data_IF_025559076598
#
_entry.id   IF_025559076598
#
_cell.length_a   1.000
_cell.length_b   1.000
_cell.length_c   1.000
_cell.angle_alpha   90.00
_cell.angle_beta   90.00
_cell.angle_gamma   90.00
#
_symmetry.space_group_name_H-M   'P 1'
#
loop_
_entity.id
_entity.type
_entity.pdbx_description
1 polymer ?
#
# COMPACT_ATOMS: atom_id res chain seq x y z
N UNK A 1 -41.02 -74.27 -10.97
CA UNK A 1 -42.29 -73.39 -10.85
C UNK A 1 -42.05 -71.93 -10.81
N UNK A 2 -41.39 -70.96 -11.34
CA UNK A 2 -41.73 -69.95 -12.25
C UNK A 2 -42.47 -68.75 -11.19
N UNK A 3 -41.63 -67.61 -11.81
CA UNK A 3 -42.21 -65.92 -11.54
C UNK A 3 -41.38 -65.79 -10.22
N UNK A 4 -40.63 -65.28 -9.54
CA UNK A 4 -39.70 -64.25 -9.39
C UNK A 4 -38.15 -64.08 -9.59
N UNK A 5 -38.12 -63.69 -11.17
CA UNK A 5 -36.99 -63.87 -12.11
C UNK A 5 -37.15 -62.41 -13.20
N UNK A 6 -38.04 -61.62 -13.09
CA UNK A 6 -38.04 -60.35 -14.05
C UNK A 6 -38.32 -59.12 -13.62
N UNK A 7 -38.12 -58.94 -12.32
CA UNK A 7 -37.82 -57.32 -11.67
C UNK A 7 -36.29 -57.04 -10.75
N UNK A 8 -35.42 -57.34 -11.22
CA UNK A 8 -34.06 -57.31 -10.91
C UNK A 8 -32.99 -57.19 -11.72
N UNK A 9 -33.26 -56.44 -12.74
CA UNK A 9 -32.70 -56.48 -13.98
C UNK A 9 -33.09 -55.25 -14.38
N UNK A 10 -33.48 -54.14 -13.93
CA UNK A 10 -33.65 -52.75 -14.52
C UNK A 10 -33.29 -51.62 -13.54
N UNK A 11 -32.60 -51.84 -12.48
CA UNK A 11 -32.33 -51.45 -11.05
C UNK A 11 -31.02 -51.42 -10.92
N UNK A 12 -29.49 -51.94 -12.42
CA UNK A 12 -28.33 -51.77 -12.16
C UNK A 12 -27.75 -51.10 -13.40
N UNK A 13 -28.26 -49.85 -13.72
CA UNK A 13 -27.77 -49.08 -14.82
C UNK A 13 -28.34 -47.45 -14.84
N UNK A 14 -27.97 -46.82 -13.15
CA UNK A 14 -28.54 -45.31 -12.69
C UNK A 14 -27.39 -45.08 -11.62
N UNK A 15 -26.30 -44.92 -11.57
CA UNK A 15 -25.25 -44.49 -10.80
C UNK A 15 -23.99 -44.46 -11.20
N UNK A 16 -24.01 -44.10 -12.12
CA UNK A 16 -22.26 -43.30 -12.81
C UNK A 16 -23.12 -42.29 -13.49
N UNK A 17 -23.79 -41.49 -13.47
CA UNK A 17 -23.77 -40.16 -14.72
C UNK A 17 -22.49 -39.05 -14.01
N UNK A 18 -21.54 -39.47 -14.72
CA UNK A 18 -20.28 -38.52 -14.79
C UNK A 18 -21.02 -37.46 -15.10
N UNK A 19 -21.18 -36.18 -14.30
CA UNK A 19 -21.76 -35.03 -14.43
C UNK A 19 -20.56 -34.24 -15.03
N UNK A 20 -20.75 -34.36 -16.60
CA UNK A 20 -19.48 -33.63 -17.34
C UNK A 20 -19.87 -32.37 -16.87
N UNK A 21 -19.18 -31.50 -15.85
CA UNK A 21 -19.55 -29.95 -15.91
C UNK A 21 -18.94 -29.35 -17.16
N UNK A 22 -20.17 -28.83 -17.92
CA UNK A 22 -19.80 -28.32 -18.91
C UNK A 22 -18.82 -27.13 -18.70
N UNK A 23 -17.39 -26.91 -18.95
CA UNK A 23 -16.67 -25.94 -18.63
C UNK A 23 -17.35 -24.81 -19.42
N UNK A 24 -17.33 -23.56 -19.18
CA UNK A 24 -17.87 -22.64 -20.51
C UNK A 24 -17.20 -22.34 -21.06
N UNK A 25 -17.31 -22.14 -22.39
CA UNK A 25 -16.44 -21.22 -23.06
C UNK A 25 -15.83 -19.77 -23.10
N UNK A 26 -14.41 -20.00 -23.34
CA UNK A 26 -13.57 -18.30 -23.05
C UNK A 26 -15.02 -17.11 -23.70
N UNK A 27 -15.69 -17.49 -24.98
CA UNK A 27 -16.50 -16.54 -25.36
C UNK A 27 -17.88 -16.20 -24.53
N UNK A 28 -17.98 -17.40 -23.80
CA UNK A 28 -19.25 -17.05 -22.97
C UNK A 28 -18.85 -16.33 -21.39
N UNK A 29 -17.57 -16.53 -20.95
CA UNK A 29 -16.92 -15.85 -19.78
C UNK A 29 -16.51 -14.63 -20.41
N UNK A 30 -16.15 -14.10 -20.95
CA UNK A 30 -16.11 -12.41 -21.58
C UNK A 30 -17.30 -11.97 -21.47
N UNK A 31 -18.37 -12.48 -22.63
CA UNK A 31 -19.72 -12.11 -21.97
C UNK A 31 -20.53 -11.65 -20.58
N UNK A 32 -19.99 -12.82 -19.55
CA UNK A 32 -20.61 -12.91 -18.81
C UNK A 32 -19.72 -11.72 -17.54
N UNK A 33 -18.37 -11.29 -18.24
CA UNK A 33 -17.66 -10.42 -17.55
C UNK A 33 -17.80 -9.43 -17.60
N UNK A 34 -18.15 -8.53 -18.95
CA UNK A 34 -19.00 -7.48 -19.80
C UNK A 34 -20.22 -7.16 -19.32
N UNK A 35 -20.87 -8.09 -18.64
CA UNK A 35 -22.50 -7.81 -17.93
C UNK A 35 -21.98 -7.49 -16.92
N UNK A 36 -21.76 -8.37 -15.99
CA UNK A 36 -21.42 -7.79 -14.48
C UNK A 36 -20.36 -6.38 -14.27
N UNK A 37 -19.48 -6.34 -15.41
CA UNK A 37 -18.60 -5.11 -15.35
C UNK A 37 -20.03 -3.84 -15.68
N UNK A 38 -20.86 -3.88 -16.81
CA UNK A 38 -21.86 -2.93 -16.63
C UNK A 38 -22.95 -2.62 -15.72
N UNK A 39 -23.04 -3.39 -14.55
CA UNK A 39 -23.54 -3.61 -13.54
C UNK A 39 -23.28 -2.91 -12.41
N UNK A 40 -21.46 -2.68 -12.68
CA UNK A 40 -20.96 -1.71 -11.78
C UNK A 40 -20.47 -3.07 -10.44
N UNK A 41 -20.31 -4.06 -10.68
CA UNK A 41 -19.38 -5.26 -9.81
C UNK A 41 -18.26 -4.89 -9.24
N UNK A 42 -18.13 -5.08 -7.99
CA UNK A 42 -16.84 -5.52 -7.61
C UNK A 42 -15.82 -6.35 -8.15
N UNK A 43 -14.32 -6.33 -8.35
CA UNK A 43 -13.80 -7.15 -9.07
C UNK A 43 -14.03 -9.00 -8.00
N UNK A 44 -13.92 -8.92 -6.63
CA UNK A 44 -14.53 -10.27 -6.04
C UNK A 44 -15.88 -11.08 -6.31
N UNK A 45 -16.59 -10.12 -6.32
CA UNK A 45 -18.30 -10.27 -6.85
C UNK A 45 -18.03 -10.93 -8.58
N UNK A 46 -17.34 -10.23 -9.15
CA UNK A 46 -17.52 -11.14 -10.58
C UNK A 46 -16.73 -12.63 -10.92
N UNK A 47 -15.24 -12.65 -9.50
CA UNK A 47 -14.98 -13.92 -9.76
C UNK A 47 -15.47 -15.02 -8.80
N UNK A 48 -16.74 -14.39 -7.48
CA UNK A 48 -17.62 -15.59 -7.06
C UNK A 48 -18.47 -15.87 -7.92
N UNK A 49 -19.58 -14.90 -8.90
CA UNK A 49 -19.86 -15.72 -9.65
C UNK A 49 -19.70 -16.24 -10.87
N UNK A 50 -18.93 -16.30 -11.45
CA UNK A 50 -17.83 -17.25 -12.22
C UNK A 50 -17.45 -18.40 -11.54
N UNK A 51 -16.97 -17.98 -10.32
CA UNK A 51 -16.81 -19.60 -9.86
C UNK A 51 -17.80 -20.35 -9.56
N UNK A 52 -19.16 -19.91 -9.50
CA UNK A 52 -20.45 -20.89 -9.13
C UNK A 52 -21.05 -20.80 -10.46
N UNK A 53 -20.36 -20.49 -11.91
CA UNK A 53 -21.03 -21.25 -13.07
C UNK A 53 -19.98 -21.91 -13.59
N UNK A 54 -19.47 -22.09 -12.55
CA UNK A 54 -18.33 -23.67 -12.95
C UNK A 54 -17.00 -23.45 -13.90
N UNK A 55 -16.53 -21.44 -13.82
CA UNK A 55 -15.58 -21.46 -14.47
C UNK A 55 -14.18 -21.64 -13.59
N UNK A 56 -12.89 -22.34 -13.54
CA UNK A 56 -11.79 -22.53 -12.88
C UNK A 56 -11.25 -20.63 -12.46
N UNK A 57 -10.86 -20.74 -11.15
CA UNK A 57 -9.77 -19.96 -10.95
C UNK A 57 -8.69 -19.09 -12.22
N UNK A 58 -8.30 -19.82 -12.41
CA UNK A 58 -6.95 -20.16 -13.33
C UNK A 58 -7.66 -19.19 -14.91
N UNK A 59 -8.76 -19.63 -15.51
CA UNK A 59 -9.25 -19.44 -16.77
C UNK A 59 -10.21 -17.97 -16.74
N UNK A 60 -10.74 -17.78 -15.05
CA UNK A 60 -11.19 -16.53 -14.66
C UNK A 60 -10.07 -15.17 -14.90
N UNK A 61 -8.91 -15.82 -13.91
CA UNK A 61 -7.69 -14.53 -14.13
C UNK A 61 -7.46 -14.29 -15.74
N UNK A 62 -6.95 -15.28 -16.00
CA UNK A 62 -6.31 -15.52 -17.49
C UNK A 62 -7.52 -14.60 -18.61
N UNK A 63 -8.72 -14.53 -18.50
CA UNK A 63 -9.49 -13.90 -19.44
C UNK A 63 -9.97 -12.30 -19.09
N UNK A 64 -9.66 -12.58 -17.36
CA UNK A 64 -9.56 -11.09 -17.09
C UNK A 64 -8.27 -9.96 -17.24
N UNK A 65 -7.23 -10.64 -17.14
CA UNK A 65 -6.30 -9.76 -17.73
C UNK A 65 -6.25 -10.14 -19.42
N UNK A 66 -6.81 -10.72 -19.81
CA UNK A 66 -6.60 -10.61 -21.68
C UNK A 66 -7.77 -9.82 -21.82
N UNK A 67 -9.06 -9.48 -21.39
CA UNK A 67 -10.05 -8.15 -21.69
C UNK A 67 -9.40 -6.84 -20.86
N UNK A 68 -8.88 -6.64 -19.88
CA UNK A 68 -8.28 -5.29 -19.43
C UNK A 68 -7.05 -5.18 -20.03
N UNK A 69 -6.16 -6.00 -20.88
CA UNK A 69 -5.13 -5.82 -21.79
C UNK A 69 -6.24 -5.22 -23.54
N UNK A 70 -7.08 -5.41 -23.68
CA UNK A 70 -7.73 -5.24 -24.73
C UNK A 70 -9.03 -3.86 -24.74
N UNK A 71 -9.06 -3.71 -23.03
CA UNK A 71 -9.79 -2.70 -22.52
C UNK A 71 -8.91 -1.30 -22.79
N UNK A 72 -7.60 -1.41 -22.73
CA UNK A 72 -7.08 -0.33 -23.17
C UNK A 72 -6.36 0.32 -24.53
N UNK A 73 -6.88 -0.33 -25.38
CA UNK A 73 -6.39 -0.39 -26.78
C UNK A 73 -7.43 0.23 -27.53
N UNK A 74 -8.58 0.52 -27.19
CA UNK A 74 -10.19 1.34 -27.46
C UNK A 74 -10.36 3.08 -27.22
N UNK A 75 -9.31 3.54 -27.32
CA UNK A 75 -8.92 5.05 -27.55
C UNK A 75 -7.60 5.59 -28.26
N UNK A 76 -7.72 5.48 -29.71
CA UNK A 76 -6.90 6.18 -30.54
C UNK A 76 -7.19 5.51 -31.91
N UNK A 77 -7.09 6.43 -33.05
CA UNK A 77 -7.83 6.41 -34.08
C UNK A 77 -7.05 5.75 -35.28
N UNK A 78 -7.54 5.41 -36.90
CA UNK A 78 -7.24 5.32 -37.66
C UNK A 78 -6.45 4.30 -38.72
N UNK A 79 -7.10 3.52 -39.37
CA UNK A 79 -6.97 2.93 -40.63
C UNK A 79 -5.72 2.47 -41.72
N UNK A 80 -5.75 1.29 -42.20
CA UNK A 80 -4.67 0.93 -43.51
C UNK A 80 -5.24 -0.18 -43.55
N UNK A 81 -5.58 -0.97 -44.74
CA UNK A 81 -5.77 -1.54 -45.58
C UNK A 81 -5.48 -3.22 -45.89
N UNK A 82 -6.02 -3.52 -45.84
CA UNK A 82 -6.05 -5.62 -46.24
C UNK A 82 -5.00 -5.69 -47.75
N UNK A 83 -4.67 -6.25 -47.86
CA UNK A 83 -4.12 -7.77 -48.86
C UNK A 83 -3.61 -8.57 -48.90
N UNK A 84 -4.41 -9.73 -49.36
CA UNK A 84 -4.40 -11.46 -48.98
C UNK A 84 -3.25 -11.92 -49.89
N UNK A 85 -2.80 -13.28 -49.69
CA UNK A 85 -2.41 -14.56 -50.52
C UNK A 85 -0.55 -14.06 -50.54
N UNK A 86 0.18 -15.57 -50.28
CA UNK A 86 -0.25 -16.66 -50.38
C UNK A 86 0.97 -17.85 -49.75
N UNK A 87 0.52 -18.80 -49.71
CA UNK A 87 1.31 -20.05 -49.17
C UNK A 87 2.64 -20.45 -50.35
N UNK A 88 3.54 -20.53 -49.64
CA UNK A 88 4.66 -22.25 -49.73
C UNK A 88 6.02 -21.58 -49.55
N UNK A 89 6.67 -23.06 -49.11
CA UNK A 89 8.20 -23.32 -48.86
C UNK A 89 8.66 -23.02 -47.36
N UNK A 90 9.35 -23.99 -46.74
CA UNK A 90 10.11 -24.14 -45.92
C UNK A 90 11.22 -24.38 -46.38
N UNK A 91 12.47 -23.19 -46.16
CA UNK A 91 13.92 -23.45 -46.31
C UNK A 91 14.12 -23.47 -44.94
N UNK A 92 15.06 -24.90 -44.69
CA UNK A 92 15.91 -25.00 -43.44
C UNK A 92 16.08 -23.68 -42.82
N UNK A 93 15.82 -23.54 -41.91
CA UNK A 93 16.40 -22.52 -40.67
C UNK A 93 18.26 -23.04 -40.48
N UNK A 94 18.89 -21.45 -40.77
CA UNK A 94 20.33 -21.47 -40.66
C UNK A 94 20.81 -21.69 -39.18
N UNK A 95 21.21 -22.89 -38.81
CA UNK A 95 21.67 -22.66 -37.47
C UNK A 95 22.32 -21.36 -36.82
N UNK A 96 21.15 -20.36 -36.84
CA UNK A 96 21.72 -19.12 -36.24
C UNK A 96 23.02 -19.57 -34.52
N UNK A 97 24.09 -19.24 -35.37
CA UNK A 97 24.90 -18.81 -34.01
C UNK A 97 24.18 -18.13 -33.18
N UNK A 98 23.64 -18.17 -32.16
CA UNK A 98 23.10 -17.02 -31.26
C UNK A 98 24.74 -16.65 -30.78
N UNK A 99 25.01 -15.69 -31.55
CA UNK A 99 25.97 -14.37 -30.94
C UNK A 99 25.38 -14.04 -29.42
N UNK A 100 25.63 -14.87 -28.26
CA UNK A 100 25.54 -14.58 -27.26
C UNK A 100 26.32 -13.00 -27.44
N UNK A 101 25.06 -12.16 -26.79
CA UNK A 101 25.10 -10.56 -26.55
C UNK A 101 25.83 -10.81 -25.51
N UNK A 102 27.20 -10.77 -25.39
CA UNK A 102 28.26 -10.54 -24.46
C UNK A 102 27.26 -9.38 -23.70
N UNK A 103 27.40 -9.80 -22.07
CA UNK A 103 26.06 -9.30 -21.36
C UNK A 103 26.45 -7.74 -21.35
N UNK A 104 25.76 -7.06 -21.67
CA UNK A 104 26.17 -5.45 -22.05
C UNK A 104 25.69 -5.45 -20.89
N UNK A 105 26.89 -4.89 -20.53
CA UNK A 105 27.28 -4.19 -18.79
C UNK A 105 25.88 -3.31 -18.46
N UNK A 106 24.98 -3.89 -17.90
CA UNK A 106 23.58 -2.65 -17.48
C UNK A 106 24.16 -1.73 -16.82
N UNK A 107 23.30 -0.76 -17.23
CA UNK A 107 23.75 0.55 -16.42
C UNK A 107 24.09 0.63 -15.22
N UNK A 108 25.56 1.09 -14.67
CA UNK A 108 25.86 0.46 -13.43
C UNK A 108 25.62 1.13 -12.37
N UNK A 109 24.51 0.27 -11.61
CA UNK A 109 23.60 -0.20 -10.31
C UNK A 109 23.81 0.57 -9.21
N UNK A 110 24.04 1.43 -8.80
CA UNK A 110 24.33 1.76 -7.24
C UNK A 110 23.59 1.59 -6.59
N UNK A 111 24.28 0.64 -5.24
CA UNK A 111 23.76 -0.60 -4.23
C UNK A 111 22.73 0.14 -3.43
N UNK A 112 21.71 -0.59 -3.51
CA UNK A 112 20.72 0.08 -2.69
C UNK A 112 19.48 0.75 -3.27
N UNK A 113 19.66 1.14 -4.67
CA UNK A 113 18.90 2.02 -5.29
C UNK A 113 18.16 1.52 -5.59
N UNK A 114 17.80 0.01 -5.83
CA UNK A 114 16.67 -0.66 -5.84
C UNK A 114 15.16 -0.47 -5.25
N UNK A 115 15.78 -0.59 -4.05
CA UNK A 115 15.34 -1.16 -2.82
C UNK A 115 13.92 0.19 -2.53
N UNK A 116 14.09 0.83 -3.36
CA UNK A 116 12.91 2.32 -3.02
C UNK A 116 12.27 1.83 -4.30
N UNK A 117 12.81 1.10 -5.25
CA UNK A 117 12.11 1.14 -6.68
C UNK A 117 11.36 -0.20 -6.76
N UNK A 118 11.33 -0.99 -6.04
CA UNK A 118 10.11 -2.02 -6.26
C UNK A 118 9.17 -2.33 -6.17
N UNK A 119 8.32 -2.83 -6.94
CA UNK A 119 7.13 -3.08 -6.91
C UNK A 119 5.96 -3.76 -5.79
N UNK A 120 7.31 -4.90 -5.16
CA UNK A 120 6.95 -5.93 -4.51
C UNK A 120 7.00 -5.55 -2.72
N UNK A 121 7.69 -4.68 -2.66
CA UNK A 121 8.52 -4.27 -1.23
C UNK A 121 6.72 -2.97 -0.71
N UNK A 122 6.93 -2.95 0.52
CA UNK A 122 5.64 -2.09 1.12
C UNK A 122 6.54 -1.30 2.29
N UNK A 123 6.61 -0.02 2.29
CA UNK A 123 7.13 0.54 3.01
C UNK A 123 5.81 1.30 4.09
N UNK A 124 5.03 0.69 4.32
CA UNK A 124 4.01 1.41 4.85
C UNK A 124 4.32 1.99 6.38
N UNK A 125 3.84 3.02 7.03
CA UNK A 125 4.32 3.16 8.51
C UNK A 125 3.70 1.75 8.91
N UNK A 126 4.33 1.97 10.11
CA UNK A 126 3.86 0.86 11.31
C UNK A 126 2.57 1.20 12.17
N UNK A 127 1.56 1.43 11.52
CA UNK A 127 0.40 1.82 12.42
C UNK A 127 0.16 1.26 13.47
N UNK A 128 0.43 0.01 13.84
CA UNK A 128 0.13 -0.90 15.16
C UNK A 128 1.33 -0.35 15.91
N UNK A 129 2.36 0.59 16.05
CA UNK A 129 3.27 0.78 17.40
C UNK A 129 2.83 1.67 17.98
N UNK A 130 3.09 1.47 19.58
CA UNK A 130 2.78 2.03 20.23
C UNK A 130 2.93 3.68 20.41
N UNK A 131 2.09 4.73 20.49
CA UNK A 131 1.76 6.23 20.71
C UNK A 131 3.52 6.66 20.69
N UNK A 132 4.15 7.33 20.24
CA UNK A 132 5.32 7.99 20.34
C UNK A 132 4.93 8.47 21.86
N UNK A 133 5.59 9.37 22.94
CA UNK A 133 5.38 9.98 23.72
C UNK A 133 5.46 11.32 22.90
N UNK A 134 6.49 11.50 22.14
CA UNK A 134 6.52 12.74 21.72
C UNK A 134 5.58 12.83 20.10
N UNK A 135 4.91 12.42 19.87
CA UNK A 135 3.87 12.56 19.04
C UNK A 135 3.14 13.89 19.06
N UNK A 136 2.95 14.63 17.68
CA UNK A 136 2.57 16.30 18.04
C UNK A 136 1.37 15.72 17.05
N UNK A 137 0.17 16.24 18.05
CA UNK A 137 -1.24 15.70 17.94
C UNK A 137 -1.79 17.27 17.07
N UNK A 138 -2.83 16.81 16.15
CA UNK A 138 -3.23 18.06 15.72
C UNK A 138 -4.38 17.24 14.58
N UNK A 139 -5.35 18.19 14.16
CA UNK A 139 -6.46 17.90 13.43
C UNK A 139 -6.64 16.90 12.59
N UNK A 140 -7.58 15.92 12.61
CA UNK A 140 -8.36 14.96 12.41
C UNK A 140 -7.39 13.27 12.72
N UNK A 141 -6.73 14.07 13.76
CA UNK A 141 -6.16 12.61 15.00
C UNK A 141 -7.39 12.52 15.59
N UNK A 142 -7.47 11.03 16.17
CA UNK A 142 -8.36 10.15 16.99
C UNK A 142 -7.30 9.72 18.27
N UNK A 143 -8.17 10.45 19.16
CA UNK A 143 -7.75 10.45 21.03
C UNK A 143 -8.91 9.30 21.52
N UNK A 144 -7.85 8.47 22.00
CA UNK A 144 -8.57 7.40 22.61
C UNK A 144 -8.46 7.98 24.14
N UNK A 145 -9.08 7.85 25.12
CA UNK A 145 -9.24 7.89 26.48
C UNK A 145 -9.20 6.88 27.31
N UNK A 146 -8.66 5.87 27.90
CA UNK A 146 -8.92 4.58 28.66
C UNK A 146 -8.80 5.12 30.25
N UNK A 147 -10.48 4.77 30.63
CA UNK A 147 -10.04 5.20 32.72
C UNK A 147 -10.59 3.87 33.28
N UNK A 148 -10.22 3.68 33.59
CA UNK A 148 -10.01 2.26 34.44
C UNK A 148 -10.23 1.84 35.97
N UNK A 149 -10.57 1.13 36.58
CA UNK A 149 -10.56 0.77 37.79
C UNK A 149 -11.87 1.05 38.86
N UNK A 150 -12.15 1.66 40.03
CA UNK A 150 -13.24 2.39 40.20
C UNK A 150 -14.25 2.91 39.12
N UNK A 151 -13.83 3.39 38.37
CA UNK A 151 -14.49 3.67 37.19
C UNK A 151 -13.87 2.89 35.71
N UNK A 152 -15.25 3.36 34.84
CA UNK A 152 -14.65 2.41 33.42
C UNK A 152 -15.23 3.21 32.55
N UNK A 153 -14.47 3.89 31.69
CA UNK A 153 -14.85 5.09 30.33
C UNK A 153 -13.75 5.09 28.97
N UNK A 154 -14.58 4.48 28.18
CA UNK A 154 -13.60 4.95 26.45
C UNK A 154 -14.45 5.70 26.15
N UNK A 155 -13.53 6.98 25.74
CA UNK A 155 -14.16 8.12 25.03
C UNK A 155 -13.10 8.00 24.11
N UNK A 156 -13.35 8.18 22.74
CA UNK A 156 -12.68 8.45 21.03
C UNK A 156 -13.30 9.85 20.86
N UNK A 157 -12.24 11.05 20.51
CA UNK A 157 -12.75 12.02 20.19
C UNK A 157 -11.80 12.30 19.13
N UNK A 158 -12.03 13.06 18.20
CA UNK A 158 -11.30 13.30 16.75
C UNK A 158 -11.21 14.84 17.17
N UNK A 159 -10.15 15.13 16.60
CA UNK A 159 -9.06 16.85 16.68
C UNK A 159 -9.43 17.27 15.75
N UNK A 160 -10.67 18.66 16.19
CA UNK A 160 -11.59 19.25 15.04
C UNK A 160 -10.47 20.04 14.42
N UNK A 161 -10.62 20.98 13.45
CA UNK A 161 -9.53 21.75 12.72
C UNK A 161 -9.24 22.85 13.42
N UNK A 162 -9.95 23.26 14.38
CA UNK A 162 -9.59 24.53 15.42
C UNK A 162 -8.95 23.79 16.65
N UNK A 163 -8.61 22.75 16.94
CA UNK A 163 -7.41 22.16 17.13
C UNK A 163 -8.06 21.49 18.71
N UNK A 164 -9.40 21.15 19.00
CA UNK A 164 -10.15 20.73 20.14
C UNK A 164 -10.58 19.25 20.18
N UNK A 165 -10.56 18.87 21.45
CA UNK A 165 -11.73 17.59 21.54
C UNK A 165 -12.74 17.98 22.28
N UNK A 166 -13.90 17.42 22.07
CA UNK A 166 -15.38 17.49 22.94
C UNK A 166 -15.54 16.42 23.22
N UNK A 167 -15.52 16.64 25.17
CA UNK A 167 -15.85 15.83 25.93
C UNK A 167 -16.93 16.07 26.74
N UNK A 168 -18.20 14.96 26.53
CA UNK A 168 -19.21 15.33 26.98
C UNK A 168 -19.34 15.37 28.54
N UNK A 169 -19.92 16.39 29.83
CA UNK A 169 -19.37 16.64 30.62
C UNK A 169 -18.18 17.24 30.89
N UNK A 170 -17.40 17.15 30.08
CA UNK A 170 -16.21 18.38 30.67
C UNK A 170 -16.21 19.42 29.61
N UNK A 171 -16.40 19.09 28.41
CA UNK A 171 -16.72 20.21 27.25
C UNK A 171 -14.90 19.88 26.93
N UNK A 172 -14.84 21.59 25.64
CA UNK A 172 -13.80 21.17 24.52
C UNK A 172 -12.54 21.37 25.40
N UNK A 173 -11.20 20.17 24.93
CA UNK A 173 -9.87 20.59 25.65
C UNK A 173 -9.42 20.49 24.16
N UNK A 174 -8.50 21.65 24.41
CA UNK A 174 -7.76 22.27 23.13
C UNK A 174 -5.95 21.08 23.31
N UNK A 175 -5.82 20.94 22.31
CA UNK A 175 -5.51 19.49 21.82
C UNK A 175 -3.70 20.04 20.61
N UNK A 176 -4.15 20.74 20.06
CA UNK A 176 -3.68 20.99 18.73
C UNK A 176 -1.75 21.40 19.31
N UNK A 177 -0.95 20.61 18.60
CA UNK A 177 0.47 20.89 18.43
C UNK A 177 1.12 20.71 19.96
N UNK A 178 0.67 19.69 20.79
CA UNK A 178 0.84 19.06 22.07
C UNK A 178 1.31 17.53 21.77
N UNK A 179 2.60 17.63 22.42
CA UNK A 179 2.59 16.06 22.23
C UNK A 179 2.10 15.45 23.30
N UNK A 180 2.18 13.69 23.04
CA UNK A 180 0.71 12.91 23.59
C UNK A 180 1.44 13.00 25.00
N UNK A 181 2.66 13.41 25.49
CA UNK A 181 3.03 13.60 26.92
C UNK A 181 2.09 14.56 27.03
N UNK A 182 2.03 15.68 26.79
CA UNK A 182 1.29 16.99 27.30
C UNK A 182 -0.06 17.01 27.38
N UNK A 183 -0.86 16.02 26.48
CA UNK A 183 -1.93 16.59 26.04
C UNK A 183 -2.68 15.26 26.79
N UNK A 184 -1.87 13.95 27.18
CA UNK A 184 -1.94 13.07 28.48
C UNK A 184 -2.17 13.61 29.94
N UNK A 185 -1.26 14.32 30.14
CA UNK A 185 -0.97 15.31 31.43
C UNK A 185 -2.41 16.52 31.57
N UNK A 186 -3.24 17.24 30.50
CA UNK A 186 -3.99 17.85 29.82
C UNK A 186 -5.34 16.96 30.38
N UNK A 187 -5.49 15.88 29.75
CA UNK A 187 -7.10 15.33 29.55
C UNK A 187 -6.61 14.64 31.27
N UNK A 188 -6.23 14.41 31.92
CA UNK A 188 -6.18 13.68 33.00
C UNK A 188 -6.69 15.46 34.27
N UNK A 189 -5.94 16.12 34.15
CA UNK A 189 -6.54 17.48 34.82
C UNK A 189 -8.22 17.79 34.48
N UNK A 190 -8.28 17.20 33.38
CA UNK A 190 -9.92 18.21 32.60
C UNK A 190 -10.74 16.56 33.42
N UNK A 191 -10.49 15.83 33.43
CA UNK A 191 -10.84 14.68 33.43
C UNK A 191 -10.97 14.68 35.16
N UNK A 192 -10.19 15.08 36.05
CA UNK A 192 -10.47 15.37 37.35
C UNK A 192 -11.16 16.30 37.93
N UNK A 193 -12.04 16.77 37.46
CA UNK A 193 -12.95 17.74 37.39
C UNK A 193 -14.47 16.69 37.66
N UNK A 194 -14.36 15.66 37.46
CA UNK A 194 -15.53 14.83 37.23
C UNK A 194 -15.17 13.51 38.01
N UNK A 195 -14.14 13.08 37.65
CA UNK A 195 -13.54 12.02 38.82
C UNK A 195 -12.51 12.52 39.61
N UNK A 196 -13.05 12.75 40.85
CA UNK A 196 -12.13 13.41 41.66
C UNK A 196 -11.00 12.13 42.65
N UNK A 197 -11.53 11.16 42.60
CA UNK A 197 -10.40 9.96 42.61
C UNK A 197 -8.86 10.17 41.78
N UNK A 198 -9.03 10.16 40.39
CA UNK A 198 -7.67 10.48 39.84
C UNK A 198 -7.19 11.71 40.23
N UNK A 199 -7.23 12.76 41.13
CA UNK A 199 -6.29 13.87 41.80
C UNK A 199 -5.89 12.79 43.20
N UNK A 200 -6.18 11.80 43.77
CA UNK A 200 -6.06 11.46 45.24
C UNK A 200 -4.76 10.81 45.29
N UNK A 201 -4.38 11.03 46.80
CA UNK A 201 -2.27 10.64 46.48
C UNK A 201 -2.39 8.93 46.39
N UNK A 202 -4.09 8.17 46.87
CA UNK A 202 -4.45 6.87 46.06
C UNK A 202 -5.02 6.59 45.09
N UNK A 203 -5.01 7.05 43.95
CA UNK A 203 -5.95 6.57 42.76
C UNK A 203 -6.20 5.13 42.50
N UNK A 204 -7.53 4.85 42.81
CA UNK A 204 -7.82 3.55 42.26
C UNK A 204 -8.81 3.55 40.91
N UNK A 205 -8.91 4.92 40.78
CA UNK A 205 -9.00 5.17 38.90
C UNK A 205 -7.71 5.58 38.81
N UNK A 206 -7.43 5.08 36.85
CA UNK A 206 -6.50 5.32 36.31
C UNK A 206 -6.88 5.80 35.01
N UNK A 207 -6.48 6.37 34.09
CA UNK A 207 -6.22 7.10 32.60
C UNK A 207 -4.99 7.09 31.64
N UNK A 208 -5.51 6.77 30.54
CA UNK A 208 -4.55 6.51 29.65
C UNK A 208 -5.08 7.15 28.29
N UNK A 209 -4.12 8.10 27.58
CA UNK A 209 -4.13 8.79 26.60
C UNK A 209 -4.01 8.00 25.10
N UNK A 210 -4.27 7.51 23.93
CA UNK A 210 -3.33 6.71 22.92
C UNK A 210 -3.94 7.50 21.94
N UNK A 211 -3.19 7.60 20.49
CA UNK A 211 -3.84 8.13 19.67
C UNK A 211 -4.56 6.60 19.26
N UNK A 212 -5.19 6.62 17.93
CA UNK A 212 -5.79 5.57 17.06
C UNK A 212 -5.73 5.68 15.68
N UNK A 213 -6.55 6.61 14.97
CA UNK A 213 -6.77 6.81 13.47
C UNK A 213 -5.62 8.22 13.64
N UNK A 214 -4.32 8.39 13.06
CA UNK A 214 -3.71 9.35 12.52
C UNK A 214 -4.00 9.85 11.41
N UNK A 215 -3.96 11.48 11.41
CA UNK A 215 -4.57 12.17 10.11
C UNK A 215 -3.18 11.92 9.23
N UNK A 216 -3.58 12.18 8.03
CA UNK A 216 -2.63 11.95 6.65
C UNK A 216 -2.09 13.72 6.78
N UNK A 217 -0.70 13.63 6.24
CA UNK A 217 0.15 14.26 6.14
C UNK A 217 0.82 14.96 4.74
N UNK A 218 0.42 16.17 4.10
CA UNK A 218 1.36 16.62 3.07
C UNK A 218 2.11 17.14 2.95
N UNK A 219 3.41 16.62 2.01
CA UNK A 219 4.90 16.65 1.80
C UNK A 219 5.25 16.79 0.47
N UNK A 220 6.02 17.84 -0.04
CA UNK A 220 6.98 17.91 -0.96
C UNK A 220 7.65 17.19 -1.33
N UNK A 221 7.86 16.19 -2.31
CA UNK A 221 9.27 14.95 -2.45
C UNK A 221 9.53 16.26 -4.54
N UNK A 222 10.77 16.47 -4.20
CA UNK A 222 11.80 17.29 -5.38
C UNK A 222 12.61 16.74 -5.76
N UNK A 223 13.88 17.24 -6.51
CA UNK A 223 14.75 16.70 -6.83
C UNK A 223 14.62 15.38 -7.45
N UNK A 224 16.14 14.89 -7.18
CA UNK A 224 16.08 13.20 -8.15
C UNK A 224 15.82 12.05 -7.85
N UNK A 225 14.33 12.57 -7.47
CA UNK A 225 13.53 11.59 -7.42
C UNK A 225 12.98 10.66 -8.82
N UNK A 226 12.28 9.63 -8.73
CA UNK A 226 11.38 9.10 -9.77
C UNK A 226 10.43 9.92 -10.44
N UNK A 227 9.76 10.16 -9.16
CA UNK A 227 8.30 10.77 -9.50
C UNK A 227 8.31 12.04 -8.30
N UNK A 228 8.59 13.23 -8.57
CA UNK A 228 8.65 14.27 -7.71
C UNK A 228 6.91 14.57 -8.04
N UNK A 229 6.66 16.11 -6.90
CA UNK A 229 5.67 16.06 -6.89
C UNK A 229 5.14 15.77 -4.96
N UNK A 230 4.25 16.16 -4.83
CA UNK A 230 3.28 16.41 -3.71
C UNK A 230 2.54 14.97 -3.24
N UNK A 231 2.90 14.69 -1.94
CA UNK A 231 2.35 13.20 -1.66
C UNK A 231 1.37 13.52 -0.76
N UNK A 232 0.51 12.68 0.00
CA UNK A 232 -0.36 12.46 0.91
C UNK A 232 0.80 11.45 1.49
N UNK A 233 0.76 11.61 3.13
CA UNK A 233 1.56 10.18 3.66
C UNK A 233 1.02 10.47 5.01
N UNK A 234 0.89 9.30 5.94
CA UNK A 234 0.55 9.22 7.11
C UNK A 234 1.22 10.05 8.13
N UNK A 235 0.98 10.43 9.37
CA UNK A 235 1.60 11.76 10.32
C UNK A 235 2.92 10.69 10.66
N UNK A 236 3.00 9.70 10.52
CA UNK A 236 4.02 8.70 11.21
C UNK A 236 4.69 8.42 9.81
N UNK A 237 4.24 8.99 9.22
CA UNK A 237 5.75 8.71 8.10
C UNK A 237 7.34 9.39 7.59
N UNK A 238 8.02 8.40 7.82
CA UNK A 238 9.65 9.21 7.87
C UNK A 238 9.93 9.52 6.06
N UNK A 239 11.54 9.65 6.05
CA UNK A 239 12.03 10.25 4.95
C UNK A 239 11.87 9.28 4.19
N UNK A 240 12.22 7.68 4.79
CA UNK A 240 12.25 6.64 3.72
C UNK A 240 10.68 6.61 3.00
N UNK A 241 9.96 6.48 3.86
CA UNK A 241 7.89 6.66 3.24
C UNK A 241 7.94 7.07 2.17
N UNK A 242 8.64 8.47 2.12
CA UNK A 242 8.55 9.45 1.60
C UNK A 242 9.59 9.08 -0.09
N UNK A 243 10.41 8.46 0.14
CA UNK A 243 11.57 8.24 -0.96
C UNK A 243 10.37 7.04 -1.70
N UNK A 244 9.94 6.17 -0.79
CA UNK A 244 9.31 5.08 -1.08
C UNK A 244 8.41 5.25 -1.92
N UNK A 245 7.58 6.15 -1.95
CA UNK A 245 6.53 6.42 -2.23
C UNK A 245 6.65 7.59 -3.50
N UNK A 246 7.80 8.16 -3.49
CA UNK A 246 8.05 9.05 -5.03
C UNK A 246 8.83 7.52 -5.88
N UNK A 247 8.39 6.41 -5.39
CA UNK A 247 9.49 4.99 -6.88
C UNK A 247 11.00 5.27 -6.19
N UNK A 248 11.25 5.70 -5.40
CA UNK A 248 12.64 6.06 -5.24
C UNK A 248 13.65 7.54 -5.69
N UNK A 249 14.99 7.05 -5.74
CA UNK A 249 15.48 8.06 -6.33
C UNK A 249 15.83 7.51 -8.23
N UNK A 250 16.27 8.65 -8.73
CA UNK A 250 16.29 8.36 -10.18
C UNK A 250 18.14 8.10 -10.34
N UNK A 251 18.23 8.19 -11.77
CA UNK A 251 20.14 7.55 -12.51
C UNK A 251 20.59 8.54 -11.91
N UNK A 252 20.84 10.00 -11.33
CA UNK A 252 21.71 10.98 -10.81
C UNK A 252 21.30 11.41 -9.53
N UNK A 253 20.16 11.05 -8.74
CA UNK A 253 20.20 11.43 -7.78
C UNK A 253 20.73 10.87 -6.47
N UNK A 254 21.64 11.11 -4.99
CA UNK A 254 22.32 10.76 -4.27
C UNK A 254 21.72 9.85 -3.02
N UNK A 255 21.48 9.18 -2.71
CA UNK A 255 21.10 7.72 -1.56
C UNK A 255 21.90 8.75 0.01
N UNK A 256 23.09 9.47 -0.43
CA UNK A 256 23.81 10.27 0.99
C UNK A 256 23.45 11.10 1.18
N UNK A 257 22.81 12.31 0.68
CA UNK A 257 22.40 13.41 0.44
C UNK A 257 20.74 14.20 0.15
N UNK A 258 19.95 13.40 1.37
CA UNK A 258 18.37 13.29 1.30
C UNK A 258 18.05 14.71 2.24
N UNK A 259 18.08 15.83 1.68
CA UNK A 259 17.73 17.01 2.70
C UNK A 259 16.43 16.74 3.18
N UNK A 260 16.00 17.29 4.39
CA UNK A 260 14.41 17.73 5.19
C UNK A 260 14.53 18.96 5.28
N UNK A 261 13.73 19.77 4.52
CA UNK A 261 13.63 21.34 4.39
C UNK A 261 11.96 21.92 5.56
N UNK A 262 12.00 22.31 6.38
CA UNK A 262 10.82 22.77 7.17
C UNK A 262 10.95 24.11 7.51
N UNK A 263 9.81 24.87 7.07
CA UNK A 263 9.42 25.68 7.38
C UNK A 263 10.41 26.98 6.88
N UNK A 264 11.03 26.45 5.49
CA UNK A 264 12.06 27.38 4.20
C UNK A 264 13.75 26.84 5.09
N UNK A 265 13.60 26.00 6.53
CA UNK A 265 14.99 25.87 7.19
C UNK A 265 15.59 24.33 6.63
N UNK A 266 16.85 24.41 6.77
CA UNK A 266 16.79 22.61 6.44
C UNK A 266 17.51 22.04 7.73
N UNK A 267 16.22 21.01 8.06
CA UNK A 267 15.23 20.46 9.25
C UNK A 267 17.28 19.25 9.46
N UNK A 268 17.02 18.46 8.38
CA UNK A 268 18.03 16.97 8.56
C UNK A 268 18.54 16.85 7.21
N UNK A 269 19.88 16.48 7.27
CA UNK A 269 20.39 15.21 6.42
C UNK A 269 20.09 14.32 6.39
N UNK A 270 19.60 13.29 5.42
CA UNK A 270 19.30 11.72 5.95
C UNK A 270 20.46 11.23 4.85
N UNK A 271 20.91 9.78 5.58
CA UNK A 271 22.39 9.78 4.57
C UNK A 271 21.48 8.00 4.73
N UNK A 272 20.95 7.91 3.32
CA UNK A 272 20.42 6.43 3.47
C UNK A 272 21.07 5.22 3.73
N UNK A 273 22.64 5.05 3.45
CA UNK A 273 23.66 3.83 3.49
C UNK A 273 23.59 3.11 4.81
N UNK A 274 23.42 4.48 5.94
CA UNK A 274 23.60 4.04 7.50
C UNK A 274 22.50 3.08 7.89
N UNK A 275 21.50 3.32 7.87
CA UNK A 275 20.10 2.28 7.53
C UNK A 275 20.43 1.08 7.17
N UNK A 276 21.08 0.95 5.04
CA UNK A 276 21.48 -0.06 4.44
C UNK A 276 22.44 -0.73 5.41
N UNK A 277 23.38 -0.65 5.52
CA UNK A 277 24.73 -1.43 5.62
C UNK A 277 24.79 -1.21 7.61
N UNK A 278 24.46 -0.48 8.58
CA UNK A 278 24.26 -0.48 9.53
C UNK A 278 23.28 -0.97 10.25
N UNK A 279 22.35 -0.87 9.33
CA UNK A 279 21.03 -1.01 10.30
C UNK A 279 20.44 0.17 10.79
N UNK A 280 20.75 1.25 11.10
CA UNK A 280 20.90 2.26 11.90
C UNK A 280 19.90 3.24 11.29
N UNK A 281 18.93 3.58 11.89
CA UNK A 281 17.51 4.60 11.45
C UNK A 281 17.65 5.63 12.40
N UNK A 282 18.88 6.17 13.16
CA UNK A 282 18.48 7.27 14.17
C UNK A 282 18.83 8.19 12.76
N UNK A 283 19.74 8.00 11.76
CA UNK A 283 19.25 9.08 10.98
C UNK A 283 17.95 9.77 10.08
N UNK A 284 17.19 9.05 9.88
CA UNK A 284 15.79 8.75 10.28
C UNK A 284 15.50 9.75 10.42
N UNK A 285 14.03 10.71 9.75
CA UNK A 285 13.12 11.56 10.60
C UNK A 285 11.69 11.58 10.12
N UNK A 286 11.05 11.49 11.19
CA UNK A 286 9.14 11.88 10.91
C UNK A 286 8.87 12.86 10.01
N UNK A 287 8.42 12.69 9.11
CA UNK A 287 7.82 14.25 8.14
C UNK A 287 6.54 15.24 9.11
N UNK A 288 6.62 15.96 8.94
CA UNK A 288 5.60 17.18 9.52
C UNK A 288 4.65 17.27 7.87
N UNK A 289 4.14 18.15 8.13
CA UNK A 289 2.60 18.77 7.23
C UNK A 289 3.81 20.24 6.57
N UNK A 290 3.77 20.17 5.20
CA UNK A 290 4.37 21.09 4.38
C UNK A 290 5.85 20.69 4.86
N UNK A 291 6.29 19.41 5.24
CA UNK A 291 7.78 19.30 4.74
C UNK A 291 8.09 19.25 3.64
N UNK A 292 9.70 19.49 3.22
CA UNK A 292 9.96 19.24 1.67
C UNK A 292 11.20 18.62 1.82
N UNK A 293 10.97 16.76 1.02
CA UNK A 293 12.31 16.10 0.85
C UNK A 293 12.88 16.31 -0.42
N UNK A 294 13.84 17.02 -0.28
CA UNK A 294 14.99 17.28 -1.61
C UNK A 294 15.68 16.02 -1.65
N UNK A 295 15.80 15.92 -3.06
CA UNK A 295 17.35 14.76 -2.89
C UNK A 295 17.98 15.43 -4.11
N UNK A 296 19.64 15.63 -3.54
CA UNK A 296 19.65 16.72 -4.34
C UNK A 296 20.55 15.43 -5.08
N UNK A 297 21.48 15.79 -6.84
CA UNK A 297 22.25 15.09 -7.12
C UNK A 297 23.54 14.77 -7.05
N UNK A 298 24.27 13.90 -7.36
CA UNK A 298 25.74 13.05 -6.57
C UNK A 298 27.00 14.28 -6.90
N UNK A 299 27.51 14.75 -6.27
CA UNK A 299 28.40 15.77 -6.18
C UNK A 299 29.69 14.86 -6.59
N UNK A 300 29.99 13.89 -6.45
CA UNK A 300 31.03 13.25 -7.06
C UNK A 300 30.94 11.54 -7.05
N UNK A 301 31.67 11.19 -8.88
CA UNK A 301 31.07 9.45 -8.88
C UNK A 301 32.14 9.47 -9.19
N UNK A 302 32.69 8.12 -8.86
CA UNK A 302 33.71 7.37 -9.38
C UNK A 302 33.73 5.94 -9.68
N UNK A 303 34.09 5.57 -10.97
CA UNK A 303 33.72 4.39 -11.69
C UNK A 303 35.05 3.69 -11.71
N UNK A 304 35.32 2.72 -11.16
CA UNK A 304 36.72 1.48 -11.56
C UNK A 304 36.38 0.77 -12.08
N UNK A 305 36.59 0.33 -13.14
CA UNK A 305 36.27 -1.11 -14.40
C UNK A 305 37.58 -2.13 -14.50
N UNK A 306 37.62 -3.02 -14.29
CA UNK A 306 39.03 -3.68 -14.90
C UNK A 306 39.16 -4.71 -13.85
N UNK A 307 40.66 -4.98 -13.95
CA UNK A 307 41.36 -6.24 -12.55
C UNK A 307 41.66 -4.84 -11.81
N UNK A 308 40.83 -4.64 -10.94
CA UNK A 308 41.30 -4.01 -10.03
C UNK A 308 41.30 -4.68 -8.28
#
# INVERSE_FOLDING_TARGET
MKILRTILSTAVFLLVAVVAYGQLSDQQVISEVKRLQATGASQQQILTELAAKGVTREQAERIYADYQAQGAAQTGTVMSTESRTRELSEPVEPEVIVVQETPSRGPISVFGKNLFASKNLTFQPNMNMPTPENYELGAGDEVIIDIWGNSELTVRQEVSPDGYINVTNIGPIYLQGMDIKEASAKIKTAFGRIYSDLRSAHPRTFIKTSVGNVRSIKVNIMGEVALPGTYTLSSFASVFHALYSAGGINDIGSLRNVKVFRKGQLEKQVDVYDYLLSGDSSGDIILKENDIVKVEPYTKRVQITGQV
#
